data_IF_366518448954
#
_entry.id   IF_366518448954
#
_cell.length_a   1.000
_cell.length_b   1.000
_cell.length_c   1.000
_cell.angle_alpha   90.00
_cell.angle_beta   90.00
_cell.angle_gamma   90.00
#
_symmetry.space_group_name_H-M   'P 1'
#
loop_
_entity.id
_entity.type
_entity.pdbx_description
1 polymer ?
#
# COMPACT_ATOMS: atom_id res chain seq x y z
N UNK A 1 -40.84 33.40 2.17
CA UNK A 1 -41.27 32.56 2.13
C UNK A 1 -42.57 32.72 1.21
N UNK A 2 -43.23 31.85 -0.27
CA UNK A 2 -42.87 30.93 -0.97
C UNK A 2 -42.26 31.86 -2.31
N UNK A 3 -41.67 31.42 -3.47
CA UNK A 3 -41.17 30.13 -3.96
C UNK A 3 -42.43 30.20 -5.29
N UNK A 4 -42.20 29.94 -6.27
CA UNK A 4 -42.85 29.92 -7.61
C UNK A 4 -42.02 29.19 -8.40
N UNK A 5 -42.72 28.09 -9.35
CA UNK A 5 -42.59 27.13 -10.68
C UNK A 5 -41.29 27.15 -11.19
N UNK A 6 -40.58 26.00 -11.64
CA UNK A 6 -40.34 25.79 -13.14
C UNK A 6 -39.41 24.48 -13.31
N UNK A 7 -40.25 23.43 -13.61
CA UNK A 7 -39.42 22.27 -13.82
C UNK A 7 -38.55 22.38 -15.25
N UNK A 8 -37.83 21.76 -15.24
CA UNK A 8 -36.93 21.20 -16.47
C UNK A 8 -36.48 19.78 -16.33
N UNK A 9 -36.79 19.19 -17.34
CA UNK A 9 -36.05 17.96 -17.36
C UNK A 9 -35.61 18.16 -18.57
N UNK A 10 -34.28 17.00 -18.61
CA UNK A 10 -33.64 16.84 -19.73
C UNK A 10 -32.47 15.76 -19.76
N UNK A 11 -32.31 15.01 -19.81
CA UNK A 11 -31.16 13.97 -20.89
C UNK A 11 -29.97 13.25 -20.10
N UNK A 12 -29.64 11.72 -20.38
CA UNK A 12 -29.03 11.56 -19.32
C UNK A 12 -27.51 11.97 -20.45
N UNK A 13 -26.80 10.90 -19.12
CA UNK A 13 -25.01 10.33 -19.58
C UNK A 13 -24.71 9.27 -18.82
N UNK A 14 -25.37 8.16 -19.34
CA UNK A 14 -25.07 7.10 -18.81
C UNK A 14 -23.11 6.70 -18.97
N UNK A 15 -22.41 7.15 -18.39
CA UNK A 15 -21.20 7.10 -17.60
C UNK A 15 -20.81 5.79 -17.02
N UNK A 16 -20.27 4.55 -17.69
CA UNK A 16 -20.15 3.07 -17.12
C UNK A 16 -18.96 3.77 -16.41
N UNK A 17 -19.36 3.98 -15.39
CA UNK A 17 -18.25 4.10 -14.28
C UNK A 17 -18.25 2.53 -13.51
N UNK A 18 -17.87 1.58 -13.68
CA UNK A 18 -17.10 0.89 -12.78
C UNK A 18 -16.52 0.81 -11.39
N UNK A 19 -17.30 1.28 -10.43
CA UNK A 19 -16.66 2.14 -9.38
C UNK A 19 -16.71 0.29 -8.42
N UNK A 20 -15.35 -0.42 -8.54
CA UNK A 20 -15.00 -0.97 -7.83
C UNK A 20 -14.58 -0.70 -6.51
N UNK A 21 -15.64 -1.05 -5.43
CA UNK A 21 -16.18 -0.87 -4.29
C UNK A 21 -14.77 -1.28 -3.55
N UNK A 22 -13.62 -0.36 -3.42
CA UNK A 22 -12.47 -1.14 -2.62
C UNK A 22 -13.41 -1.54 -1.46
N UNK A 23 -13.95 -2.00 -1.04
CA UNK A 23 -14.25 -2.59 0.36
C UNK A 23 -12.53 -3.47 1.27
N UNK A 24 -12.20 -2.81 1.40
CA UNK A 24 -10.35 -3.29 2.07
C UNK A 24 -11.24 -3.02 3.58
N UNK A 25 -12.30 -3.82 4.02
CA UNK A 25 -12.07 -4.26 5.34
C UNK A 25 -11.33 -5.24 5.22
N UNK A 26 -9.90 -5.22 4.92
CA UNK A 26 -8.99 -6.41 5.17
C UNK A 26 -9.00 -6.00 7.31
N UNK A 27 -9.20 -6.95 8.28
CA UNK A 27 -9.01 -6.82 8.82
C UNK A 27 -7.80 -6.78 9.60
N UNK A 28 -6.83 -5.77 10.79
CA UNK A 28 -6.06 -5.39 10.78
C UNK A 28 -5.06 -6.60 10.70
N UNK A 29 -5.76 -7.55 11.21
CA UNK A 29 -5.21 -9.18 11.94
C UNK A 29 -4.94 -9.64 10.90
N UNK A 30 -5.75 -9.77 9.40
CA UNK A 30 -5.27 -10.36 8.17
C UNK A 30 -3.89 -9.72 7.93
N UNK A 31 -3.81 -8.75 7.95
CA UNK A 31 -2.39 -7.92 7.07
C UNK A 31 -1.52 -8.71 7.94
N UNK A 32 -1.70 -8.29 9.41
CA UNK A 32 -0.14 -8.98 9.97
C UNK A 32 0.30 -10.26 9.46
N UNK A 33 -0.84 -11.22 9.19
CA UNK A 33 -0.65 -12.72 8.96
C UNK A 33 0.26 -12.69 7.48
N UNK A 34 -0.13 -12.26 6.29
CA UNK A 34 0.94 -11.91 5.45
C UNK A 34 1.96 -11.08 5.06
N UNK A 35 2.20 -10.25 6.49
CA UNK A 35 3.74 -9.53 6.75
C UNK A 35 4.45 -10.73 7.32
N UNK A 36 4.37 -12.04 8.21
CA UNK A 36 5.00 -12.69 8.90
C UNK A 36 4.89 -13.91 7.64
N UNK A 37 4.10 -14.22 6.57
CA UNK A 37 4.01 -15.39 5.74
C UNK A 37 5.27 -14.56 4.72
N UNK A 38 5.54 -13.26 4.28
CA UNK A 38 6.31 -12.52 3.12
C UNK A 38 7.61 -12.93 4.02
N UNK A 39 7.97 -12.49 4.98
CA UNK A 39 9.55 -12.81 5.99
C UNK A 39 9.79 -13.80 5.98
N UNK A 40 9.05 -14.97 6.37
CA UNK A 40 9.21 -16.59 6.51
C UNK A 40 9.54 -16.74 4.63
N UNK A 41 9.13 -16.13 3.87
CA UNK A 41 9.56 -17.14 2.24
C UNK A 41 10.84 -16.22 1.81
N UNK A 42 11.12 -14.80 1.96
CA UNK A 42 12.63 -14.31 1.80
C UNK A 42 13.50 -14.74 2.75
N UNK A 43 13.00 -14.98 3.79
CA UNK A 43 14.25 -15.66 4.20
C UNK A 43 14.22 -17.15 4.17
N UNK A 44 13.34 -18.13 3.98
CA UNK A 44 14.21 -19.44 3.65
C UNK A 44 14.90 -19.44 2.02
N UNK A 45 14.64 -18.20 0.96
CA UNK A 45 15.24 -17.77 -0.18
C UNK A 45 16.23 -16.97 0.14
N UNK A 46 16.99 -16.32 1.15
CA UNK A 46 17.58 -15.21 1.24
C UNK A 46 18.32 -15.32 2.40
N UNK A 47 18.55 -16.97 3.31
CA UNK A 47 18.89 -16.89 4.39
C UNK A 47 20.92 -16.62 4.01
N UNK A 48 21.30 -16.74 3.11
CA UNK A 48 22.88 -17.42 2.54
C UNK A 48 23.05 -15.89 1.60
N UNK A 49 22.10 -15.17 1.54
CA UNK A 49 22.31 -13.77 0.80
C UNK A 49 23.21 -12.85 1.54
N UNK A 50 24.38 -12.29 0.60
CA UNK A 50 24.82 -11.21 1.39
C UNK A 50 24.64 -9.91 2.09
N UNK A 51 23.38 -9.71 0.88
CA UNK A 51 22.24 -8.48 0.72
C UNK A 51 21.30 -9.31 -0.18
N UNK A 52 20.03 -8.53 0.91
CA UNK A 52 18.71 -8.54 0.04
C UNK A 52 18.29 -7.39 -0.18
N UNK A 53 17.52 -6.78 -1.47
CA UNK A 53 17.64 -5.72 -2.36
C UNK A 53 16.15 -6.22 -1.93
N UNK A 54 14.86 -5.22 -1.74
CA UNK A 54 13.54 -5.03 -1.99
C UNK A 54 13.08 -3.51 -2.01
N UNK A 55 11.78 -3.82 -2.65
CA UNK A 55 10.92 -2.07 -3.04
C UNK A 55 10.79 -2.04 -1.13
N UNK A 56 10.71 -1.02 -1.23
CA UNK A 56 10.27 0.21 0.14
C UNK A 56 9.11 -0.05 0.17
N UNK A 57 8.30 -0.80 0.99
CA UNK A 57 6.50 -0.44 1.22
C UNK A 57 6.26 0.98 1.08
N UNK A 58 4.80 1.01 0.68
CA UNK A 58 4.50 2.40 0.57
C UNK A 58 3.90 2.74 2.07
N UNK A 59 4.51 4.05 2.19
CA UNK A 59 3.57 5.04 4.06
C UNK A 59 2.37 5.24 3.40
N UNK A 60 1.80 4.68 4.28
CA UNK A 60 -0.01 5.18 4.07
C UNK A 60 -0.17 6.75 4.45
N UNK A 61 0.02 6.93 5.34
CA UNK A 61 0.02 8.14 6.22
C UNK A 61 1.36 8.74 6.98
N UNK A 62 1.41 9.97 7.26
CA UNK A 62 3.22 10.15 8.13
C UNK A 62 2.13 11.22 9.21
N UNK A 63 0.65 11.56 9.00
CA UNK A 63 0.06 12.55 9.91
C UNK A 63 0.49 12.31 11.32
N UNK A 64 0.80 11.15 12.18
CA UNK A 64 0.90 10.98 13.68
C UNK A 64 1.94 9.70 13.62
N UNK A 65 2.54 10.33 14.71
CA UNK A 65 3.58 9.35 15.49
C UNK A 65 3.46 7.85 15.20
N UNK A 66 1.62 7.48 15.39
CA UNK A 66 1.49 6.06 15.29
C UNK A 66 1.41 5.45 14.31
N UNK A 67 1.05 6.52 12.98
CA UNK A 67 1.41 6.05 11.29
C UNK A 67 3.18 5.27 11.46
N UNK A 68 3.91 7.02 11.95
CA UNK A 68 5.25 6.56 11.88
C UNK A 68 6.03 4.92 11.94
N UNK A 69 5.46 4.67 13.60
CA UNK A 69 5.48 3.43 14.52
C UNK A 69 4.57 1.99 13.78
N UNK A 70 3.95 1.87 13.15
CA UNK A 70 3.43 1.38 12.51
C UNK A 70 3.96 0.74 11.31
N UNK A 71 4.24 1.85 10.22
CA UNK A 71 5.49 1.77 9.14
C UNK A 71 6.33 1.13 9.18
N UNK A 72 7.01 1.77 10.68
CA UNK A 72 8.49 1.06 11.41
C UNK A 72 8.59 -0.31 12.10
N UNK A 73 7.47 -0.94 12.40
CA UNK A 73 7.28 -1.98 12.60
C UNK A 73 6.67 -3.14 11.58
N UNK A 74 6.35 -2.54 10.21
CA UNK A 74 5.79 -3.38 8.98
C UNK A 74 7.30 -3.69 8.59
N UNK A 75 8.52 -2.58 8.41
CA UNK A 75 9.56 -2.80 7.87
C UNK A 75 10.36 -3.85 9.13
N UNK A 76 10.59 -3.50 10.32
CA UNK A 76 11.09 -4.81 11.13
C UNK A 76 10.95 -6.36 10.91
N UNK A 77 9.12 -6.31 10.79
CA UNK A 77 8.80 -7.29 10.24
C UNK A 77 9.34 -7.97 9.51
N UNK A 78 9.33 -7.43 8.36
CA UNK A 78 9.36 -7.82 6.35
C UNK A 78 11.08 -8.05 6.56
N UNK A 79 11.84 -7.48 7.34
CA UNK A 79 13.07 -7.33 7.36
C UNK A 79 14.37 -8.37 8.46
N UNK A 80 12.96 -9.00 9.11
CA UNK A 80 13.35 -9.77 10.72
C UNK A 80 14.57 -10.98 9.98
N UNK A 81 15.64 -11.25 10.57
CA UNK A 81 16.08 -12.24 10.39
C UNK A 81 17.48 -12.26 9.14
N UNK A 82 17.00 -11.17 8.32
CA UNK A 82 18.35 -10.73 7.10
C UNK A 82 18.90 -10.32 7.58
N UNK A 83 20.18 -10.52 7.77
CA UNK A 83 22.45 -9.77 8.05
C UNK A 83 21.89 -8.27 8.02
N UNK A 84 21.86 -8.17 6.19
CA UNK A 84 21.93 -6.91 5.61
C UNK A 84 20.48 -7.01 4.18
N UNK A 85 19.79 -5.77 4.34
CA UNK A 85 18.42 -5.06 3.55
C UNK A 85 18.83 -4.18 2.83
N UNK A 86 18.51 -3.52 1.54
CA UNK A 86 18.76 -2.11 1.23
C UNK A 86 17.53 -2.32 0.51
N UNK A 87 16.76 -1.39 1.09
CA UNK A 87 15.16 -1.00 1.06
C UNK A 87 15.23 -0.12 -0.33
N UNK A 88 14.65 -0.26 -1.12
CA UNK A 88 14.65 0.91 -2.33
C UNK A 88 13.17 1.83 -2.69
N UNK A 89 13.39 2.77 -2.62
CA UNK A 89 12.08 3.54 -3.05
C UNK A 89 12.45 4.01 -4.42
N UNK A 90 11.56 3.53 -5.69
CA UNK A 90 11.58 3.65 -7.06
C UNK A 90 11.15 5.36 -6.97
N UNK A 91 11.36 6.72 -7.92
CA UNK A 91 10.52 7.51 -7.95
C UNK A 91 10.00 7.07 -9.57
N UNK A 92 8.74 7.66 -10.35
CA UNK A 92 8.08 7.40 -11.29
C UNK A 92 8.99 8.00 -12.33
N UNK A 93 9.88 9.10 -12.08
CA UNK A 93 10.81 9.12 -13.38
C UNK A 93 11.91 8.84 -13.36
N UNK A 94 12.50 7.36 -12.96
CA UNK A 94 13.35 6.48 -12.63
C UNK A 94 13.39 5.83 -13.61
N UNK A 95 14.52 6.16 -15.42
CA UNK A 95 14.31 5.53 -16.47
C UNK A 95 16.00 4.99 -16.41
N UNK A 96 15.78 3.75 -16.55
CA UNK A 96 17.16 3.11 -16.86
C UNK A 96 16.96 2.47 -18.53
N UNK A 97 18.34 3.49 -18.61
CA UNK A 97 18.87 3.36 -20.03
C UNK A 97 20.07 2.20 -20.15
N UNK A 98 20.08 1.34 -20.65
CA UNK A 98 20.67 0.48 -21.01
C UNK A 98 21.47 0.34 -22.38
#
# INVERSE_FOLDING_TARGET
>A
VPVEEGSTESVGHENDGSERPRDVSASHDDCEQYFYTLNRIILSRSSESSLVLMNMPSIWSVETDDDCEAFTAYCDCLTAGLERVLLVAGGRDTLLDF
#
